data_IF_011695598382
#
_entry.id   IF_011695598382
#
_cell.length_a   1.000
_cell.length_b   1.000
_cell.length_c   1.000
_cell.angle_alpha   90.00
_cell.angle_beta   90.00
_cell.angle_gamma   90.00
#
_symmetry.space_group_name_H-M   'P 1'
#
loop_
_entity.id
_entity.type
_entity.pdbx_description
1 polymer ?
#
# COMPACT_ATOMS: atom_id res chain seq x y z
N UNK A 1 -7.04 33.68 -33.66
CA UNK A 1 -7.42 32.04 -33.07
C UNK A 1 -6.55 31.56 -32.84
N UNK A 2 -5.33 31.18 -33.00
CA UNK A 2 -4.18 30.16 -32.69
C UNK A 2 -3.89 30.96 -31.05
N UNK A 3 -3.26 32.23 -31.72
CA UNK A 3 -3.06 32.70 -29.69
C UNK A 3 -3.87 33.06 -29.01
N UNK A 4 -5.52 33.41 -29.28
CA UNK A 4 -6.29 33.33 -28.86
C UNK A 4 -6.65 32.23 -27.77
N UNK A 5 -6.65 31.21 -28.16
CA UNK A 5 -7.04 29.84 -27.43
C UNK A 5 -5.61 29.50 -26.90
N UNK A 6 -4.50 30.02 -27.02
CA UNK A 6 -3.38 29.64 -26.08
C UNK A 6 -3.10 30.58 -24.98
N UNK A 7 -3.80 31.47 -25.00
CA UNK A 7 -3.95 32.95 -23.98
C UNK A 7 -5.15 31.95 -22.72
N UNK A 8 -6.54 31.72 -23.40
CA UNK A 8 -7.29 31.38 -22.73
C UNK A 8 -6.83 29.92 -21.93
N UNK A 9 -6.34 28.76 -22.64
CA UNK A 9 -6.14 27.88 -21.78
C UNK A 9 -5.02 27.53 -20.94
N UNK A 10 -4.26 28.56 -21.33
CA UNK A 10 -3.45 28.98 -19.90
C UNK A 10 -4.03 29.92 -18.68
N UNK A 11 -4.80 31.10 -18.93
CA UNK A 11 -5.17 31.01 -17.75
C UNK A 11 -6.15 30.59 -17.36
N UNK A 12 -7.07 29.66 -18.28
CA UNK A 12 -8.03 28.64 -17.06
C UNK A 12 -6.83 27.48 -16.61
N UNK A 13 -6.05 26.89 -17.16
CA UNK A 13 -5.07 26.44 -16.39
C UNK A 13 -4.61 27.04 -14.97
N UNK A 14 -3.86 28.09 -15.07
CA UNK A 14 -3.84 28.87 -13.86
C UNK A 14 -4.40 29.01 -12.59
N UNK A 15 -6.06 29.86 -13.11
CA UNK A 15 -6.94 29.62 -12.16
C UNK A 15 -7.35 28.55 -11.85
N UNK A 16 -7.28 27.05 -12.47
CA UNK A 16 -7.96 25.83 -12.01
C UNK A 16 -7.13 25.66 -11.62
N UNK A 17 -5.48 25.98 -11.65
CA UNK A 17 -5.04 24.93 -10.32
C UNK A 17 -4.65 25.50 -9.02
N UNK A 18 -4.86 26.95 -9.22
CA UNK A 18 -4.89 27.68 -7.91
C UNK A 18 -5.99 27.27 -7.08
N UNK A 19 -7.09 27.00 -7.36
CA UNK A 19 -8.55 26.71 -7.24
C UNK A 19 -8.35 25.63 -6.85
N UNK A 20 -7.38 24.50 -7.47
CA UNK A 20 -7.78 23.13 -7.15
C UNK A 20 -7.12 22.54 -5.61
N UNK A 21 -5.52 23.79 -6.08
CA UNK A 21 -5.02 23.84 -4.48
C UNK A 21 -5.48 24.10 -3.41
N UNK A 22 -6.10 25.28 -3.52
CA UNK A 22 -7.16 26.11 -2.38
C UNK A 22 -8.07 25.40 -1.69
N UNK A 23 -9.41 24.72 -2.57
CA UNK A 23 -9.99 24.37 -2.31
C UNK A 23 -10.06 22.71 -2.23
N UNK A 24 -9.25 21.65 -2.59
CA UNK A 24 -9.15 20.75 -2.37
C UNK A 24 -7.83 20.27 -1.92
N UNK A 25 -6.21 20.46 -2.08
CA UNK A 25 -5.33 19.68 -2.16
C UNK A 25 -4.89 20.49 -0.59
N UNK A 26 -4.63 21.73 -0.53
CA UNK A 26 -4.64 22.57 1.02
C UNK A 26 -4.93 21.83 2.14
N UNK A 27 -6.24 21.14 1.78
CA UNK A 27 -6.96 20.69 3.37
C UNK A 27 -6.80 18.89 3.20
N UNK A 28 -6.20 18.54 2.54
CA UNK A 28 -6.58 17.14 2.21
C UNK A 28 -5.59 16.50 3.91
N UNK A 29 -6.40 15.86 4.31
CA UNK A 29 -5.76 14.68 5.39
C UNK A 29 -6.02 13.74 5.20
N UNK A 30 -4.88 12.58 5.88
CA UNK A 30 -5.23 11.25 5.93
C UNK A 30 -6.02 10.52 6.85
N UNK A 31 -6.75 10.15 6.28
CA UNK A 31 -7.81 8.83 6.91
C UNK A 31 -7.01 7.58 7.73
N UNK A 32 -6.30 7.98 8.64
CA UNK A 32 -4.97 6.83 9.34
C UNK A 32 -5.69 5.57 9.41
N UNK A 33 -7.26 5.67 10.10
CA UNK A 33 -7.86 4.60 10.46
C UNK A 33 -7.69 3.55 9.49
N UNK A 34 -8.50 3.62 7.98
CA UNK A 34 -9.06 3.35 6.76
C UNK A 34 -7.64 3.01 6.37
N UNK A 35 -6.44 3.73 6.13
CA UNK A 35 -5.50 3.29 5.98
C UNK A 35 -4.39 1.87 6.52
N UNK A 36 -4.73 2.08 7.92
CA UNK A 36 -3.92 1.19 8.86
C UNK A 36 -5.48 -0.43 8.39
N UNK A 37 -6.82 -0.29 7.88
CA UNK A 37 -7.51 -1.10 7.84
C UNK A 37 -7.12 -1.85 6.51
N UNK A 38 -6.29 -1.00 5.68
CA UNK A 38 -6.21 -1.57 4.02
C UNK A 38 -5.13 -2.62 3.99
N UNK A 39 -4.23 -1.84 4.93
CA UNK A 39 -3.05 -2.43 5.21
C UNK A 39 -2.84 -3.83 5.72
N UNK A 40 -3.81 -4.03 6.93
CA UNK A 40 -4.05 -5.01 7.70
C UNK A 40 -4.60 -6.29 6.68
N UNK A 41 -5.58 -5.68 5.95
CA UNK A 41 -6.12 -6.55 4.68
C UNK A 41 -5.08 -6.84 3.44
N UNK A 42 -4.15 -6.14 3.25
CA UNK A 42 -3.13 -5.98 2.02
C UNK A 42 -2.56 -7.60 1.98
N UNK A 43 -3.04 -8.32 1.09
CA UNK A 43 -2.39 -9.77 0.60
C UNK A 43 -0.72 -9.57 -0.07
N UNK A 44 -0.77 -8.12 -0.50
CA UNK A 44 1.01 -8.09 -0.79
C UNK A 44 2.32 -7.65 -0.28
N UNK A 45 1.62 -7.52 1.41
CA UNK A 45 2.64 -7.75 2.38
C UNK A 45 3.48 -9.46 2.62
N UNK A 46 2.75 -9.81 2.12
CA UNK A 46 3.33 -11.31 2.31
C UNK A 46 4.77 -11.58 1.52
N UNK A 47 5.12 -10.81 0.77
CA UNK A 47 6.32 -11.02 -0.04
C UNK A 47 7.91 -10.62 0.85
N UNK A 48 7.44 -9.36 1.87
CA UNK A 48 8.22 -9.46 3.37
C UNK A 48 8.73 -10.58 3.99
N UNK A 49 7.72 -12.05 3.75
CA UNK A 49 7.64 -13.29 4.63
C UNK A 49 8.81 -14.36 3.45
N UNK A 50 8.97 -13.80 2.14
CA UNK A 50 9.77 -14.73 1.20
C UNK A 50 11.26 -14.62 1.72
N UNK A 51 12.01 -14.10 2.45
CA UNK A 51 13.33 -14.30 2.52
C UNK A 51 13.15 -15.12 3.93
N UNK A 52 12.89 -15.13 4.90
CA UNK A 52 12.02 -16.26 5.99
C UNK A 52 12.11 -17.32 6.17
N UNK A 53 10.86 -18.13 4.98
CA UNK A 53 10.21 -18.85 4.68
C UNK A 53 9.87 -19.48 3.59
N UNK A 54 11.01 -19.09 2.16
CA UNK A 54 10.35 -19.30 0.99
C UNK A 54 9.50 -18.34 0.14
N UNK A 55 9.34 -18.64 -0.93
CA UNK A 55 8.34 -17.95 -2.04
C UNK A 55 7.14 -19.10 -1.90
N UNK A 56 7.53 -20.64 -2.02
CA UNK A 56 5.97 -21.07 -2.03
C UNK A 56 5.30 -21.17 -0.90
N UNK A 57 5.52 -20.94 0.23
CA UNK A 57 5.56 -20.75 1.65
C UNK A 57 4.59 -19.41 1.70
N UNK A 58 5.12 -18.39 1.64
CA UNK A 58 4.53 -17.00 1.18
C UNK A 58 3.37 -17.36 0.26
N UNK A 59 3.36 -17.62 -0.98
CA UNK A 59 2.41 -17.54 -1.90
C UNK A 59 1.30 -18.71 -1.72
N UNK A 60 1.61 -19.71 -0.39
CA UNK A 60 0.36 -20.79 -0.25
C UNK A 60 -0.09 -19.81 0.91
N UNK A 61 0.28 -18.72 2.17
CA UNK A 61 -0.18 -18.48 3.04
C UNK A 61 -1.20 -17.83 2.47
N UNK A 62 -0.78 -16.52 1.24
CA UNK A 62 -1.14 -15.59 0.83
C UNK A 62 -2.56 -16.45 0.37
N UNK A 63 -2.67 -17.24 -0.70
CA UNK A 63 -3.67 -18.20 -1.15
C UNK A 63 -4.90 -18.71 -0.65
N UNK A 64 -4.44 -19.10 0.74
CA UNK A 64 -5.24 -18.98 1.55
C UNK A 64 -6.05 -18.16 2.47
N UNK A 65 -5.02 -17.23 2.77
CA UNK A 65 -5.80 -15.49 3.04
C UNK A 65 -7.02 -15.09 2.58
N UNK A 66 -6.60 -14.63 1.15
CA UNK A 66 -7.42 -14.80 0.13
C UNK A 66 -8.86 -15.49 -0.06
N UNK A 67 -9.06 -17.08 0.00
CA UNK A 67 -9.93 -18.36 -0.41
C UNK A 67 -10.51 -18.12 0.72
N UNK A 68 -10.00 -17.98 2.41
CA UNK A 68 -10.82 -17.86 3.70
C UNK A 68 -11.11 -16.72 3.91
N UNK A 69 -10.93 -15.63 3.61
CA UNK A 69 -10.81 -14.16 3.99
C UNK A 69 -10.56 -14.16 5.11
N UNK A 70 -8.98 -14.81 5.54
CA UNK A 70 -8.54 -14.05 6.97
C UNK A 70 -7.27 -13.20 6.49
N UNK A 71 -7.04 -12.59 7.35
CA UNK A 71 -5.44 -12.17 7.47
C UNK A 71 -4.45 -12.45 7.11
N UNK A 72 -3.20 -12.40 7.03
CA UNK A 72 -2.24 -13.14 6.72
C UNK A 72 -1.40 -13.59 7.45
N UNK A 73 -1.70 -12.99 8.50
CA UNK A 73 -1.43 -13.47 10.19
C UNK A 73 -1.84 -14.84 10.22
N UNK A 74 -2.99 -14.99 10.45
CA UNK A 74 -4.46 -15.83 10.55
C UNK A 74 -3.91 -17.08 9.91
N UNK A 75 -3.70 -16.53 8.29
CA UNK A 75 -3.46 -17.99 7.34
C UNK A 75 -1.93 -18.70 7.28
N UNK A 76 -1.20 -17.38 7.95
CA UNK A 76 0.39 -18.00 7.98
C UNK A 76 0.27 -19.15 9.97
N UNK A 77 -0.30 -18.40 10.70
CA UNK A 77 -0.77 -19.38 11.58
C UNK A 77 -1.51 -20.31 11.85
N UNK A 78 -2.09 -20.33 10.95
CA UNK A 78 -3.27 -21.76 10.80
C UNK A 78 -2.34 -22.62 9.83
N UNK A 79 -1.57 -22.48 9.52
CA UNK A 79 -0.34 -23.19 8.21
C UNK A 79 0.73 -23.21 9.24
N UNK A 80 1.25 -22.91 10.42
CA UNK A 80 1.77 -23.59 11.33
C UNK A 80 3.19 -22.99 10.21
N UNK A 81 3.11 -22.08 9.27
CA UNK A 81 4.63 -21.83 8.93
C UNK A 81 5.84 -20.75 9.52
N UNK A 82 5.07 -20.08 10.98
CA UNK A 82 5.66 -19.28 11.84
C UNK A 82 5.14 -18.65 13.09
N UNK A 83 5.46 -18.21 13.97
CA UNK A 83 4.80 -17.86 15.31
C UNK A 83 4.43 -16.19 15.30
N UNK A 84 3.40 -16.16 15.99
CA UNK A 84 3.27 -14.69 16.00
C UNK A 84 4.10 -14.02 16.68
N UNK A 85 5.01 -14.16 17.17
CA UNK A 85 6.72 -13.35 16.85
C UNK A 85 7.35 -13.08 16.02
N UNK A 86 7.01 -14.50 15.29
CA UNK A 86 8.11 -14.16 13.65
C UNK A 86 7.56 -13.68 13.11
N UNK A 87 6.01 -13.81 12.81
CA UNK A 87 5.64 -12.62 12.19
C UNK A 87 5.54 -11.02 12.69
N UNK A 88 5.25 -10.47 13.58
CA UNK A 88 5.48 -9.28 14.11
C UNK A 88 6.66 -8.68 13.83
N UNK A 89 8.23 -9.76 14.29
CA UNK A 89 9.34 -9.03 13.73
C UNK A 89 9.63 -9.36 12.02
N UNK A 90 8.98 -9.97 11.29
CA UNK A 90 9.40 -9.97 9.79
C UNK A 90 8.66 -8.68 9.06
N UNK A 91 7.31 -8.69 9.75
CA UNK A 91 6.40 -8.29 8.69
C UNK A 91 6.41 -6.70 9.31
N UNK A 92 7.17 -5.97 8.45
CA UNK A 92 7.62 -4.54 8.73
C UNK A 92 7.33 -3.86 7.27
N UNK A 93 5.71 -2.96 7.12
CA UNK A 93 5.18 -2.45 6.44
C UNK A 93 6.42 -0.96 6.06
N UNK A 94 6.94 -0.55 7.05
CA UNK A 94 7.72 0.62 7.31
C UNK A 94 8.85 0.28 6.35
N UNK A 95 9.40 -0.96 6.53
CA UNK A 95 10.63 -0.92 5.62
C UNK A 95 10.78 -1.87 4.36
N UNK A 96 9.12 -1.81 3.65
CA UNK A 96 9.09 -1.43 2.66
C UNK A 96 8.81 -0.87 1.67
N UNK A 97 9.28 0.04 1.88
CA UNK A 97 9.02 1.93 1.56
C UNK A 97 10.71 2.25 0.73
N UNK A 98 11.34 1.39 1.01
CA UNK A 98 12.55 2.01 0.56
C UNK A 98 13.22 0.69 -0.45
N UNK A 99 14.15 1.19 -1.52
CA UNK A 99 14.25 0.31 -2.70
C UNK A 99 15.21 -0.71 -1.95
N UNK A 100 14.77 -1.76 -2.17
CA UNK A 100 15.18 -3.07 -1.51
C UNK A 100 16.87 -3.18 -1.00
N UNK A 101 16.92 -2.70 0.29
CA UNK A 101 18.20 -2.55 0.50
C UNK A 101 18.55 -4.33 1.13
N UNK A 102 18.86 -5.43 -0.24
CA UNK A 102 19.50 -6.33 -0.59
C UNK A 102 20.22 -6.55 -1.76
N UNK A 103 22.03 -6.39 -1.36
CA UNK A 103 22.41 -6.53 -2.39
C UNK A 103 23.21 -5.76 -3.74
#
# INVERSE_FOLDING_TARGET
MIIHNVLQSIRLLADGCSNFNEHCVAGMEPDAEKMAEHLERGLMLVTALNPHIGYDKSAHIAKKAYTEGLTLREAALALGYLTDEEFDAWMRPDKMLEAGSNG
#
